data_IF_109753747031
#
_entry.id   IF_109753747031
#
_cell.length_a   1.000
_cell.length_b   1.000
_cell.length_c   1.000
_cell.angle_alpha   90.00
_cell.angle_beta   90.00
_cell.angle_gamma   90.00
#
_symmetry.space_group_name_H-M   'P 1'
#
loop_
_entity.id
_entity.type
_entity.pdbx_description
1 polymer ?
#
# COMPACT_ATOMS: atom_id res chain seq x y z
N UNK A 1 23.19 5.45 3.14
CA UNK A 1 22.69 6.16 4.30
C UNK A 1 22.28 5.32 5.40
N UNK A 2 22.93 3.81 5.46
CA UNK A 2 23.36 2.89 6.46
C UNK A 2 23.98 3.08 6.95
N UNK A 3 24.63 3.94 7.87
CA UNK A 3 25.74 4.44 8.95
C UNK A 3 24.52 5.11 9.98
N UNK A 4 23.58 5.62 9.63
CA UNK A 4 22.68 7.07 10.31
C UNK A 4 21.61 6.17 10.38
N UNK A 5 21.32 4.97 10.74
CA UNK A 5 20.39 4.00 10.58
C UNK A 5 19.96 3.81 12.16
N UNK A 6 20.97 3.91 13.10
CA UNK A 6 20.34 3.80 14.38
C UNK A 6 19.61 5.20 15.05
N UNK A 7 20.49 6.52 14.13
CA UNK A 7 20.29 7.87 14.51
C UNK A 7 18.56 8.08 13.77
N UNK A 8 18.31 7.39 12.68
CA UNK A 8 16.34 7.43 11.93
C UNK A 8 15.73 7.11 13.35
N UNK A 9 16.08 5.22 13.55
CA UNK A 9 15.32 5.02 14.16
C UNK A 9 15.27 5.77 15.74
N UNK A 10 15.83 6.30 16.36
CA UNK A 10 15.57 6.87 17.63
C UNK A 10 14.52 8.08 17.24
N UNK A 11 14.62 9.10 16.15
CA UNK A 11 13.34 9.67 15.43
C UNK A 11 12.54 9.27 15.35
N UNK A 12 12.34 8.05 14.71
CA UNK A 12 11.49 7.54 14.47
C UNK A 12 10.14 7.25 15.29
N UNK A 13 11.07 6.62 16.52
CA UNK A 13 10.25 6.42 17.74
C UNK A 13 9.84 7.20 19.00
N UNK A 14 10.74 8.55 18.56
CA UNK A 14 10.30 9.70 19.22
C UNK A 14 9.08 10.31 18.83
N UNK A 15 8.16 10.78 19.59
CA UNK A 15 6.44 10.99 19.32
C UNK A 15 6.82 12.73 19.09
N UNK A 16 7.61 13.52 19.65
CA UNK A 16 7.68 14.81 19.47
C UNK A 16 8.48 15.17 17.97
N UNK A 17 10.07 14.42 17.47
CA UNK A 17 10.47 14.27 16.43
C UNK A 17 9.98 13.84 14.97
N UNK A 18 9.42 13.01 15.25
CA UNK A 18 9.06 11.43 14.42
C UNK A 18 8.32 12.44 12.80
N UNK A 19 7.99 13.63 13.38
CA UNK A 19 7.31 14.37 12.14
C UNK A 19 8.52 15.48 11.42
N UNK A 20 9.44 15.22 12.04
CA UNK A 20 10.89 16.19 11.69
C UNK A 20 11.90 14.68 10.25
N UNK A 21 11.14 13.80 10.30
CA UNK A 21 12.33 12.63 9.89
C UNK A 21 12.73 13.13 8.60
N UNK A 22 11.72 13.68 7.73
CA UNK A 22 12.23 13.88 6.13
C UNK A 22 12.81 15.02 5.65
N UNK A 23 12.69 16.28 7.36
CA UNK A 23 13.71 17.21 7.10
C UNK A 23 14.97 17.12 7.59
N UNK A 24 15.25 16.09 8.58
CA UNK A 24 16.44 15.65 8.97
C UNK A 24 17.16 14.88 7.87
N UNK A 25 16.34 13.73 7.24
CA UNK A 25 16.95 12.69 6.47
C UNK A 25 16.27 13.40 4.53
N UNK A 26 16.35 14.60 3.81
CA UNK A 26 15.40 14.65 2.71
C UNK A 26 15.81 13.56 1.92
N UNK A 27 16.80 13.00 2.04
CA UNK A 27 17.22 11.44 0.85
C UNK A 27 16.13 10.36 0.73
N UNK A 28 15.21 10.58 1.78
CA UNK A 28 14.13 9.62 1.28
C UNK A 28 13.26 9.89 0.61
N UNK A 29 13.08 11.44 -0.23
CA UNK A 29 12.51 11.79 -0.46
C UNK A 29 12.64 11.68 -2.07
N UNK A 30 13.72 11.53 -2.30
CA UNK A 30 14.68 11.38 -3.92
C UNK A 30 15.34 10.21 -3.82
N UNK A 31 15.46 9.34 -3.07
CA UNK A 31 16.35 8.21 -3.67
C UNK A 31 15.22 6.79 -3.03
N UNK A 32 15.24 6.25 -4.08
CA UNK A 32 14.49 5.10 -4.50
C UNK A 32 15.29 4.27 -3.59
N UNK A 33 14.88 2.97 -2.93
CA UNK A 33 15.73 1.71 -1.95
C UNK A 33 15.83 2.20 -0.90
N UNK A 34 15.76 3.52 -0.43
CA UNK A 34 16.24 3.63 1.34
C UNK A 34 15.09 3.21 2.19
N UNK A 35 14.00 2.86 2.01
CA UNK A 35 12.62 2.11 2.92
C UNK A 35 13.26 0.81 3.42
N UNK A 36 13.45 0.37 1.59
CA UNK A 36 13.65 -1.37 1.75
C UNK A 36 15.00 -1.44 2.21
N UNK A 37 15.91 -0.66 2.09
CA UNK A 37 17.26 -0.91 2.73
C UNK A 37 17.01 -0.62 4.43
N UNK A 38 16.06 0.13 4.99
CA UNK A 38 16.00 0.50 6.42
C UNK A 38 14.76 -0.80 6.97
N UNK A 39 13.93 -1.34 6.11
CA UNK A 39 13.75 -2.09 6.47
C UNK A 39 14.17 -3.88 6.14
N UNK A 40 15.55 -3.87 5.54
CA UNK A 40 16.19 -4.62 5.85
C UNK A 40 17.01 -4.75 6.96
N UNK A 41 17.52 -3.67 7.12
CA UNK A 41 18.19 -3.21 8.39
C UNK A 41 17.77 -3.89 9.81
N UNK A 42 16.18 -3.67 9.50
CA UNK A 42 15.19 -4.19 10.72
C UNK A 42 14.88 -5.17 11.01
N UNK A 43 14.74 -6.08 9.61
CA UNK A 43 14.72 -7.54 9.68
C UNK A 43 15.55 -8.38 9.49
N UNK A 44 16.53 -8.30 9.05
CA UNK A 44 17.71 -9.02 7.96
C UNK A 44 17.49 -9.18 6.71
N UNK A 45 18.28 -9.28 5.90
CA UNK A 45 17.75 -9.97 4.78
C UNK A 45 17.13 -11.53 3.90
N UNK A 46 17.42 -12.57 5.04
CA UNK A 46 16.43 -13.51 4.93
C UNK A 46 14.86 -13.63 5.66
N UNK A 47 14.23 -12.51 6.75
CA UNK A 47 13.19 -12.00 6.70
C UNK A 47 12.52 -10.96 5.80
N UNK A 48 13.46 -9.81 5.46
CA UNK A 48 12.91 -9.57 4.22
C UNK A 48 12.22 -9.45 3.06
N UNK A 49 13.32 -10.44 2.37
CA UNK A 49 12.92 -11.01 1.19
C UNK A 49 11.60 -12.37 1.44
N UNK A 50 11.20 -12.46 2.17
CA UNK A 50 10.61 -13.66 2.40
C UNK A 50 9.31 -14.02 1.93
N UNK A 51 8.36 -12.13 2.16
CA UNK A 51 7.00 -12.10 1.76
C UNK A 51 6.95 -12.08 0.07
N UNK A 52 7.69 -11.50 -0.38
CA UNK A 52 8.33 -11.35 -2.04
C UNK A 52 8.85 -12.57 -2.74
N UNK A 53 9.10 -13.36 -1.97
CA UNK A 53 9.55 -14.97 -2.21
C UNK A 53 8.28 -15.78 -2.44
N UNK A 54 7.73 -15.50 -1.32
CA UNK A 54 6.63 -16.42 -0.92
C UNK A 54 4.85 -16.14 -1.57
N UNK A 55 5.31 -14.88 -1.93
CA UNK A 55 4.02 -13.96 -2.32
C UNK A 55 3.57 -14.49 -3.94
N UNK A 56 3.96 -14.84 -4.86
CA UNK A 56 3.34 -15.55 -6.11
C UNK A 56 3.08 -16.80 -5.81
N UNK A 57 3.90 -18.09 -5.11
CA UNK A 57 3.57 -19.11 -4.85
C UNK A 57 2.36 -19.91 -3.96
N UNK A 58 2.83 -19.07 -2.62
CA UNK A 58 2.10 -19.61 -1.44
C UNK A 58 0.79 -18.66 -1.11
N UNK A 59 1.15 -17.38 -1.12
CA UNK A 59 0.36 -16.03 -0.09
C UNK A 59 -0.57 -15.82 -1.00
N UNK A 60 -0.34 -15.35 -2.12
CA UNK A 60 -1.64 -15.00 -3.24
C UNK A 60 -2.33 -16.08 -3.16
N UNK A 61 -2.48 -17.57 -3.33
CA UNK A 61 -3.31 -18.73 -3.87
C UNK A 61 -3.55 -18.41 -2.31
N UNK A 62 -3.09 -18.71 -1.10
CA UNK A 62 -4.33 -18.54 0.51
C UNK A 62 -5.16 -17.56 0.23
N UNK A 63 -4.81 -16.31 0.09
CA UNK A 63 -5.53 -15.31 -0.27
C UNK A 63 -7.13 -15.42 -1.10
N UNK A 64 -6.93 -16.31 -2.38
CA UNK A 64 -7.89 -16.41 -2.73
C UNK A 64 -8.90 -17.50 -2.78
N UNK A 65 -7.76 -18.88 -1.89
CA UNK A 65 -8.70 -19.61 -1.64
C UNK A 65 -9.62 -19.20 -0.31
N UNK A 66 -9.11 -18.61 0.69
CA UNK A 66 -9.60 -17.54 1.67
C UNK A 66 -10.99 -16.84 1.19
N UNK A 67 -10.83 -16.30 0.22
CA UNK A 67 -11.75 -15.42 -0.40
C UNK A 67 -12.78 -15.75 -0.66
N UNK A 68 -12.93 -16.82 -1.53
CA UNK A 68 -14.29 -17.81 -1.96
C UNK A 68 -14.75 -18.08 -0.53
N UNK A 69 -14.82 -18.40 0.74
CA UNK A 69 -14.88 -18.51 1.74
C UNK A 69 -16.16 -17.39 2.20
N UNK A 70 -15.88 -16.09 1.90
CA UNK A 70 -16.65 -14.90 2.33
C UNK A 70 -17.94 -14.85 1.35
N UNK A 71 -18.98 -13.96 1.87
CA UNK A 71 -19.88 -13.66 0.99
C UNK A 71 -19.44 -12.60 -0.08
N UNK A 72 -20.30 -13.32 -1.01
CA UNK A 72 -19.50 -12.63 -2.46
C UNK A 72 -19.90 -11.64 -2.58
N UNK A 73 -19.84 -10.17 -2.41
CA UNK A 73 -20.08 -8.88 -2.92
C UNK A 73 -19.67 -8.31 -4.20
N UNK A 74 -20.02 -7.49 -5.10
CA UNK A 74 -19.89 -7.60 -6.74
C UNK A 74 -18.59 -6.97 -6.94
N UNK A 75 -17.88 -5.91 -5.64
CA UNK A 75 -16.85 -5.44 -5.49
C UNK A 75 -15.41 -6.35 -5.15
N UNK A 76 -15.76 -7.80 -4.20
CA UNK A 76 -14.88 -8.89 -3.91
C UNK A 76 -14.83 -9.57 -5.47
N UNK A 77 -16.21 -9.97 -5.55
CA UNK A 77 -15.99 -10.76 -7.04
C UNK A 77 -14.94 -10.03 -8.26
N UNK A 78 -15.80 -8.96 -8.45
CA UNK A 78 -14.31 -7.90 -9.02
C UNK A 78 -13.09 -8.17 -8.87
N UNK A 79 -12.68 -8.13 -7.63
CA UNK A 79 -11.40 -8.40 -7.14
C UNK A 79 -10.90 -9.92 -7.45
N UNK A 80 -11.52 -10.76 -7.40
CA UNK A 80 -11.23 -12.00 -7.53
C UNK A 80 -11.01 -12.49 -8.79
N UNK A 81 -11.69 -11.83 -9.54
CA UNK A 81 -11.70 -12.41 -11.23
C UNK A 81 -10.87 -11.23 -11.79
N UNK A 82 -10.42 -10.61 -11.22
CA UNK A 82 -8.63 -9.69 -11.67
C UNK A 82 -7.68 -10.51 -11.57
N UNK A 83 -7.72 -10.81 -10.17
CA UNK A 83 -6.75 -11.78 -9.18
C UNK A 83 -6.42 -12.93 -10.26
N UNK A 84 -7.46 -13.75 -10.62
CA UNK A 84 -7.45 -15.29 -11.62
C UNK A 84 -7.14 -14.75 -12.60
N UNK A 85 -7.54 -13.47 -13.27
CA UNK A 85 -7.35 -13.57 -15.00
C UNK A 85 -6.09 -13.69 -14.98
N UNK A 86 -5.89 -14.53 -16.55
CA UNK A 86 -4.75 -14.77 -16.84
C UNK A 86 -4.24 -13.66 -18.08
N UNK A 87 -5.15 -12.47 -18.49
CA UNK A 87 -5.27 -11.82 -19.26
C UNK A 87 -5.50 -10.10 -18.63
N UNK A 88 -5.26 -9.20 -19.28
CA UNK A 88 -5.07 -7.69 -18.76
C UNK A 88 -6.40 -7.42 -18.97
N UNK A 89 -7.20 -7.36 -17.93
CA UNK A 89 -8.78 -6.43 -17.93
C UNK A 89 -7.97 -5.07 -18.24
N UNK A 90 -8.93 -4.56 -18.86
CA UNK A 90 -8.82 -3.23 -19.55
C UNK A 90 -8.80 -1.92 -17.97
N UNK A 91 -9.91 -2.39 -17.43
CA UNK A 91 -10.59 -1.54 -16.48
C UNK A 91 -10.05 -1.40 -15.11
N UNK A 92 -9.22 -2.93 -14.70
CA UNK A 92 -8.86 -3.00 -13.30
C UNK A 92 -7.51 -3.16 -12.87
N UNK A 93 -7.25 -3.40 -11.40
CA UNK A 93 -5.81 -3.18 -10.45
C UNK A 93 -5.65 -5.11 -11.28
N UNK A 94 -4.19 -4.67 -12.02
CA UNK A 94 -3.32 -6.00 -11.70
C UNK A 94 -3.57 -7.30 -10.76
N UNK A 95 -3.28 -8.45 -11.20
CA UNK A 95 -3.73 -9.56 -10.36
C UNK A 95 -3.09 -9.83 -9.05
N UNK A 96 -1.97 -8.84 -9.19
CA UNK A 96 -0.99 -8.57 -7.54
C UNK A 96 -2.07 -8.07 -6.92
N UNK A 97 -2.12 -6.38 -7.48
CA UNK A 97 -2.88 -5.67 -6.65
C UNK A 97 -4.20 -6.03 -5.73
N UNK A 98 -4.60 -6.53 -6.93
CA UNK A 98 -6.46 -7.25 -6.84
C UNK A 98 -6.21 -8.57 -5.52
N UNK A 99 -5.25 -9.19 -5.84
CA UNK A 99 -5.06 -10.00 -4.63
C UNK A 99 -4.08 -9.45 -2.95
N UNK A 100 -3.79 -8.26 -3.31
CA UNK A 100 -3.79 -7.63 -1.39
C UNK A 100 -5.05 -6.76 -1.70
N UNK A 101 -5.52 -6.02 -2.43
CA UNK A 101 -7.01 -5.68 -2.03
C UNK A 101 -8.06 -6.50 -1.06
N UNK A 102 -8.04 -7.96 -1.86
CA UNK A 102 -8.77 -8.70 -1.30
C UNK A 102 -8.33 -8.96 0.06
N UNK A 103 -7.35 -8.97 0.75
CA UNK A 103 -6.45 -9.04 2.53
C UNK A 103 -7.62 -8.11 2.98
N UNK A 104 -7.80 -6.79 2.91
CA UNK A 104 -9.09 -5.74 3.30
C UNK A 104 -10.11 -6.14 3.56
N UNK A 105 -10.53 -7.41 2.41
CA UNK A 105 -11.99 -7.98 3.08
C UNK A 105 -12.28 -9.07 3.95
N UNK A 106 -10.50 -9.70 4.10
CA UNK A 106 -10.49 -11.03 4.79
C UNK A 106 -10.35 -10.53 6.20
N UNK A 107 -9.83 -9.13 6.45
CA UNK A 107 -9.88 -8.39 7.75
C UNK A 107 -11.38 -8.43 8.91
N UNK A 108 -11.44 -9.40 9.70
CA UNK A 108 -11.98 -9.20 10.86
C UNK A 108 -13.16 -8.22 11.07
N UNK A 109 -14.15 -7.82 10.73
CA UNK A 109 -14.69 -6.67 11.53
C UNK A 109 -14.33 -6.22 12.85
N UNK A 110 -14.45 -5.05 13.25
CA UNK A 110 -13.65 -3.86 14.41
C UNK A 110 -14.51 -4.67 15.57
N UNK A 111 -13.62 -5.44 16.65
CA UNK A 111 -14.43 -5.85 17.73
C UNK A 111 -15.85 -4.68 18.28
N UNK A 112 -15.37 -3.69 17.75
CA UNK A 112 -16.58 -2.40 19.10
C UNK A 112 -18.01 -2.85 17.88
N UNK A 113 -18.15 -3.89 17.12
CA UNK A 113 -20.03 -4.12 16.61
C UNK A 113 -19.99 -3.59 15.35
N UNK A 114 -21.27 -4.40 14.72
CA UNK A 114 -21.14 -4.10 13.60
C UNK A 114 -22.64 -2.33 13.02
N UNK A 115 -22.53 -1.93 14.71
CA UNK A 115 -23.66 -1.14 14.63
C UNK A 115 -23.51 0.56 14.71
N UNK A 116 -22.27 0.75 14.66
CA UNK A 116 -22.19 2.07 14.50
C UNK A 116 -22.03 3.02 13.14
N UNK A 117 -22.86 4.37 12.95
CA UNK A 117 -23.19 4.69 11.97
C UNK A 117 -21.35 5.17 11.47
N UNK A 118 -20.75 5.34 10.20
CA UNK A 118 -19.40 5.56 9.88
C UNK A 118 -18.78 4.46 10.36
N UNK A 119 -18.92 3.30 9.29
CA UNK A 119 -18.00 2.11 9.67
C UNK A 119 -17.56 2.15 8.02
N UNK A 120 -16.24 2.14 7.59
CA UNK A 120 -15.85 2.08 6.37
C UNK A 120 -16.22 0.86 6.01
N UNK A 121 -16.62 0.66 4.89
CA UNK A 121 -16.73 -0.58 3.67
C UNK A 121 -15.38 -1.16 3.36
N UNK A 122 -15.25 -2.40 3.07
CA UNK A 122 -13.76 -3.12 2.64
C UNK A 122 -13.59 -2.22 1.22
N UNK A 123 -14.56 -1.76 0.28
CA UNK A 123 -14.73 -1.17 -0.41
C UNK A 123 -13.93 0.43 -0.47
N UNK A 124 -14.59 0.83 0.54
CA UNK A 124 -14.10 2.50 0.81
C UNK A 124 -12.98 2.32 1.33
N UNK A 125 -12.07 0.84 2.23
CA UNK A 125 -11.13 1.03 2.62
C UNK A 125 -9.76 0.58 1.56
N UNK A 126 -9.96 -0.10 0.93
CA UNK A 126 -9.38 -0.51 -0.73
C UNK A 126 -9.29 1.03 -1.35
N UNK A 127 -9.85 1.97 -1.59
CA UNK A 127 -10.02 3.36 -2.14
C UNK A 127 -9.04 4.09 -1.54
N UNK A 128 -8.95 4.45 -0.25
CA UNK A 128 -8.33 4.66 0.76
C UNK A 128 -7.02 4.23 1.04
N UNK A 129 -6.60 3.09 0.41
CA UNK A 129 -5.35 2.28 0.72
C UNK A 129 -4.47 2.51 -0.29
N UNK A 130 -5.00 2.52 -1.84
CA UNK A 130 -4.47 2.58 -2.91
C UNK A 130 -5.09 3.41 -3.62
N UNK A 131 -4.55 5.11 -4.10
CA UNK A 131 -4.97 5.90 -5.30
C UNK A 131 -4.40 5.70 -6.74
N UNK A 132 -5.04 5.97 -7.72
CA UNK A 132 -4.40 5.92 -9.34
C UNK A 132 -4.12 7.18 -9.07
N UNK A 133 -3.15 7.40 -10.31
CA UNK A 133 -3.36 8.52 -11.25
C UNK A 133 -2.66 8.10 -12.28
N UNK A 134 -3.02 8.91 -13.46
CA UNK A 134 -2.48 8.65 -15.09
C UNK A 134 -1.36 9.41 -14.98
N UNK A 135 -0.26 8.54 -15.72
CA UNK A 135 0.79 8.89 -16.35
C UNK A 135 1.13 10.50 -16.95
N UNK A 136 1.42 11.35 -16.52
CA UNK A 136 1.59 12.72 -16.98
C UNK A 136 0.53 13.56 -16.43
N UNK A 137 0.25 13.06 -15.05
CA UNK A 137 -0.16 13.95 -13.63
C UNK A 137 0.90 14.69 -12.79
N UNK A 138 0.87 15.47 -12.62
CA UNK A 138 1.65 16.17 -11.46
C UNK A 138 1.45 15.40 -10.26
N UNK A 139 2.42 14.38 -9.62
CA UNK A 139 2.31 14.24 -8.12
C UNK A 139 2.40 15.33 -6.99
N UNK A 140 2.86 16.54 -7.78
CA UNK A 140 2.89 17.55 -6.54
C UNK A 140 1.51 18.51 -7.06
N UNK A 141 0.85 18.23 -7.89
CA UNK A 141 -0.50 18.90 -7.75
C UNK A 141 -1.83 18.11 -7.21
N UNK A 142 -1.37 16.58 -6.99
CA UNK A 142 -2.18 15.27 -6.03
C UNK A 142 -1.53 16.00 -4.45
N UNK A 143 -0.39 15.78 -4.22
CA UNK A 143 -0.10 16.20 -3.14
C UNK A 143 -0.65 17.85 -2.60
N UNK A 144 -0.62 18.54 -3.41
CA UNK A 144 -1.13 19.75 -2.28
C UNK A 144 -3.26 19.81 -2.67
N UNK A 145 -3.21 19.00 -3.48
CA UNK A 145 -5.10 18.81 -3.19
C UNK A 145 -5.00 18.20 -2.15
N UNK A 146 -4.47 17.65 -1.41
CA UNK A 146 -4.66 17.31 0.44
C UNK A 146 -5.18 17.92 0.93
N UNK A 147 -6.49 17.56 1.46
CA UNK A 147 -7.00 18.73 2.06
C UNK A 147 -6.39 18.37 3.39
N UNK A 148 -7.23 17.09 4.19
CA UNK A 148 -6.86 16.77 5.66
C UNK A 148 -6.37 15.06 5.69
N UNK A 149 -5.70 14.49 4.72
CA UNK A 149 -5.23 13.07 4.70
C UNK A 149 -4.48 12.47 5.81
N UNK A 150 -4.99 12.51 7.02
CA UNK A 150 -3.57 11.80 7.86
C UNK A 150 -2.68 10.57 7.65
N UNK A 151 -3.81 9.64 7.15
CA UNK A 151 -3.56 8.71 6.83
C UNK A 151 -2.07 7.71 5.70
N UNK A 152 -1.44 7.10 5.73
CA UNK A 152 -0.73 6.81 4.42
C UNK A 152 -1.34 5.81 3.70
N UNK A 153 -1.02 6.12 2.46
CA UNK A 153 -1.65 5.34 0.99
C UNK A 153 -0.92 5.38 0.45
N UNK A 154 -0.86 4.96 -0.62
CA UNK A 154 0.14 3.98 -2.03
C UNK A 154 -0.28 4.48 -3.49
N UNK A 155 0.46 5.15 -3.54
CA UNK A 155 -0.51 5.80 -4.79
C UNK A 155 0.58 5.52 -6.15
N UNK A 156 -0.11 4.89 -6.99
CA UNK A 156 -0.08 4.21 -8.04
C UNK A 156 0.02 4.96 -9.31
N UNK A 157 0.85 5.27 -10.07
CA UNK A 157 1.17 6.14 -11.21
C UNK A 157 1.86 4.95 -12.24
N UNK A 158 0.55 5.15 -13.61
CA UNK A 158 0.19 4.03 -14.73
C UNK A 158 -0.35 4.86 -15.79
N UNK A 159 -0.21 4.08 -16.94
CA UNK A 159 -1.27 4.28 -18.09
C UNK A 159 -2.68 3.71 -17.63
N UNK A 160 -2.91 2.71 -16.87
CA UNK A 160 -4.22 2.28 -16.49
C UNK A 160 -3.78 1.74 -15.28
N UNK A 161 -4.50 0.77 -14.59
CA UNK A 161 -4.56 0.39 -13.22
C UNK A 161 -4.00 -1.04 -13.37
N UNK A 162 -4.58 -1.45 -13.98
CA UNK A 162 -3.33 -2.63 -14.57
C UNK A 162 -1.98 -2.66 -15.45
N UNK A 163 -1.43 -1.58 -15.16
CA UNK A 163 -0.11 -0.82 -16.08
C UNK A 163 0.30 -0.08 -15.32
N UNK A 164 0.75 -0.44 -13.84
CA UNK A 164 1.40 0.21 -13.38
C UNK A 164 3.64 0.43 -13.26
N UNK A 165 3.86 1.99 -13.65
CA UNK A 165 5.04 1.96 -13.85
C UNK A 165 5.44 2.30 -12.40
N UNK A 166 4.99 2.86 -11.47
CA UNK A 166 5.90 3.50 -10.29
C UNK A 166 4.44 3.67 -9.04
N UNK A 167 5.06 3.23 -8.03
CA UNK A 167 4.47 3.37 -6.39
C UNK A 167 5.28 4.73 -6.16
N UNK A 168 4.19 5.27 -4.95
CA UNK A 168 5.20 6.40 -4.13
C UNK A 168 4.01 5.74 -2.50
N UNK A 169 4.67 5.75 -1.72
CA UNK A 169 4.26 6.08 -0.30
C UNK A 169 3.39 7.72 0.01
N UNK A 170 2.39 7.61 0.18
CA UNK A 170 2.17 9.40 0.62
C UNK A 170 1.87 9.59 2.09
N UNK A 171 2.85 9.80 2.81
CA UNK A 171 2.54 10.45 4.10
C UNK A 171 2.87 11.79 4.20
N UNK A 172 2.21 12.65 5.00
CA UNK A 172 2.15 14.17 5.11
C UNK A 172 2.35 15.09 4.36
N UNK A 173 1.96 14.76 3.51
CA UNK A 173 2.13 15.42 1.68
C UNK A 173 3.63 15.27 1.30
N UNK A 174 3.92 14.22 1.82
CA UNK A 174 4.92 13.60 1.06
C UNK A 174 5.23 12.86 -0.20
N UNK A 175 5.62 12.03 -0.94
CA UNK A 175 5.79 11.04 -2.04
C UNK A 175 7.08 10.22 -2.05
N UNK A 176 7.14 9.20 -1.13
CA UNK A 176 8.26 8.78 -0.77
C UNK A 176 8.51 7.76 -2.23
N UNK A 177 9.28 7.80 -2.44
CA UNK A 177 9.74 6.35 -3.92
C UNK A 177 9.82 5.24 -3.70
#
# INVERSE_FOLDING_TARGET
>A
MKQTFNYRQKIIHDPVKSSDVFLAFPRFLDIQGLIEQDFTLMFDDAISAKFLEKWPTIYKQKVLEQSRGLTQSDDLQYLVQNAESTTEVESGWDSDMSSILILVHLLPPSPHGCKRPGKLSARQASENLVKFIKTGTSIQGHLDAIADSLQPYLLAVGTQRNVIHKYFIVIDKHAIP
#
